data_IF_722298595072
#
_entry.id   IF_722298595072
#
_cell.length_a   1.000
_cell.length_b   1.000
_cell.length_c   1.000
_cell.angle_alpha   90.00
_cell.angle_beta   90.00
_cell.angle_gamma   90.00
#
_symmetry.space_group_name_H-M   'P 1'
#
loop_
_entity.id
_entity.type
_entity.pdbx_description
1 polymer ?
#
# COMPACT_ATOMS: atom_id res chain seq x y z
N UNK A 1 -6.69 17.57 4.07
CA UNK A 1 -5.97 16.90 4.16
C UNK A 1 -4.82 17.29 3.35
N UNK A 2 -3.55 17.98 4.15
CA UNK A 2 -2.51 18.93 3.60
C UNK A 2 -1.62 17.50 2.46
N UNK A 3 -1.59 16.79 2.77
CA UNK A 3 -0.72 15.34 2.63
C UNK A 3 -1.23 14.93 0.96
N UNK A 4 -2.65 14.88 1.24
CA UNK A 4 -3.44 14.41 -0.11
C UNK A 4 -3.47 15.27 -1.16
N UNK A 5 -3.44 16.47 -0.76
CA UNK A 5 -3.82 17.36 -1.59
C UNK A 5 -2.47 17.65 -2.20
N UNK A 6 -0.89 17.94 -1.44
CA UNK A 6 -0.08 18.28 -1.95
C UNK A 6 0.47 16.87 -3.55
N UNK A 7 -0.12 15.32 -2.92
CA UNK A 7 0.45 14.36 -3.67
C UNK A 7 -0.73 14.17 -4.48
N UNK A 8 -2.00 14.70 -4.54
CA UNK A 8 -2.80 15.13 -5.93
C UNK A 8 -2.02 15.97 -6.95
N UNK A 9 -1.70 17.22 -6.19
CA UNK A 9 -1.49 17.90 -7.41
C UNK A 9 -0.01 18.36 -7.55
N UNK A 10 0.99 17.89 -6.93
CA UNK A 10 2.43 17.59 -7.25
C UNK A 10 2.76 16.80 -8.69
N UNK A 11 3.45 17.67 -9.12
CA UNK A 11 3.71 17.11 -10.62
C UNK A 11 4.82 15.74 -10.65
N UNK A 12 4.98 14.41 -11.32
CA UNK A 12 5.13 13.38 -10.87
C UNK A 12 6.18 12.86 -12.57
N UNK A 13 7.18 12.79 -12.24
CA UNK A 13 8.28 12.80 -13.54
C UNK A 13 7.57 11.24 -14.27
N UNK A 14 6.96 10.20 -13.06
CA UNK A 14 6.50 9.06 -13.53
C UNK A 14 5.52 8.53 -12.71
N UNK A 15 4.87 7.89 -12.72
CA UNK A 15 3.22 7.04 -12.31
C UNK A 15 3.80 6.80 -10.80
N UNK A 16 2.78 6.98 -10.11
CA UNK A 16 3.08 6.48 -8.44
C UNK A 16 1.90 6.01 -7.42
N UNK A 17 2.08 5.14 -6.78
CA UNK A 17 0.77 4.77 -5.90
C UNK A 17 1.65 4.98 -4.43
N UNK A 18 0.65 5.92 -3.99
CA UNK A 18 0.78 6.39 -2.22
C UNK A 18 -0.16 5.87 -1.18
N UNK A 19 0.30 5.20 -0.04
CA UNK A 19 -0.78 5.15 0.86
C UNK A 19 -0.31 6.09 2.00
N UNK A 20 -1.32 6.62 2.10
CA UNK A 20 -1.41 7.89 2.92
C UNK A 20 -2.48 7.87 4.44
N UNK A 21 -1.43 7.54 5.55
CA UNK A 21 -2.30 7.11 6.58
C UNK A 21 -1.99 7.99 7.87
N UNK A 22 -3.11 8.65 8.52
CA UNK A 22 -3.24 9.72 9.69
C UNK A 22 -3.32 8.68 11.03
N UNK A 23 -3.93 9.79 11.82
CA UNK A 23 -4.63 9.22 12.86
C UNK A 23 -5.81 8.80 12.84
N UNK A 24 -6.44 9.16 12.39
CA UNK A 24 -8.22 9.19 12.08
C UNK A 24 -8.75 8.83 10.36
N UNK A 25 -7.50 9.02 9.26
CA UNK A 25 -8.32 8.87 8.12
C UNK A 25 -6.91 8.20 7.61
N UNK A 26 -7.15 7.13 6.28
CA UNK A 26 -6.12 6.82 5.62
C UNK A 26 -7.01 6.88 4.14
N UNK A 27 -5.70 6.90 2.91
CA UNK A 27 -6.25 6.78 1.54
C UNK A 27 -5.32 6.28 1.23
N UNK A 28 -5.48 5.66 -0.19
CA UNK A 28 -4.54 5.67 -1.60
C UNK A 28 -4.80 6.57 -2.94
N UNK A 29 -3.63 7.09 -2.98
CA UNK A 29 -3.58 8.17 -4.06
C UNK A 29 -3.12 7.56 -5.66
N UNK A 30 -3.70 6.97 -6.18
CA UNK A 30 -2.88 6.67 -7.64
C UNK A 30 -2.78 7.63 -8.50
N UNK A 31 -1.40 7.43 -9.26
CA UNK A 31 -0.97 8.77 -9.56
C UNK A 31 -0.56 8.56 -11.13
N UNK A 32 -1.22 8.99 -12.50
CA UNK A 32 -0.32 9.11 -13.29
C UNK A 32 0.49 10.23 -13.34
N UNK A 33 1.35 10.90 -14.53
CA UNK A 33 2.06 11.78 -14.28
C UNK A 33 0.69 13.22 -13.89
N UNK A 34 0.03 13.10 -14.73
CA UNK A 34 -1.11 14.23 -15.13
C UNK A 34 -2.07 14.22 -14.15
N UNK A 35 -2.84 12.75 -13.37
CA UNK A 35 -4.27 12.69 -13.26
C UNK A 35 -3.85 12.21 -11.87
N UNK A 36 -5.21 11.98 -11.16
CA UNK A 36 -4.80 11.52 -9.88
C UNK A 36 -6.10 10.67 -9.42
N UNK A 37 -6.42 9.86 -8.61
CA UNK A 37 -7.81 8.94 -8.40
C UNK A 37 -7.41 8.80 -6.71
N UNK A 38 -8.26 8.75 -6.03
CA UNK A 38 -8.12 8.26 -4.35
C UNK A 38 -9.14 7.69 -3.75
N UNK A 39 -8.97 6.39 -3.25
CA UNK A 39 -9.47 5.65 -2.55
C UNK A 39 -9.21 5.56 -1.59
N UNK A 40 -10.50 6.09 -0.95
CA UNK A 40 -10.85 6.38 0.72
C UNK A 40 -10.82 5.05 2.10
N UNK A 41 -10.43 5.29 2.55
CA UNK A 41 -10.86 3.81 3.67
C UNK A 41 -12.39 4.05 4.10
N UNK A 42 -13.24 3.00 3.95
CA UNK A 42 -14.65 2.66 4.66
C UNK A 42 -14.55 2.83 5.76
N UNK A 43 -14.06 2.62 6.71
CA UNK A 43 -13.75 2.30 7.97
C UNK A 43 -13.84 0.30 8.10
N UNK A 44 -14.18 -0.32 6.88
CA UNK A 44 -14.40 -1.77 6.55
C UNK A 44 -13.57 -2.33 5.63
N UNK A 45 -13.06 -2.45 4.82
CA UNK A 45 -12.24 -2.81 3.92
C UNK A 45 -11.00 -1.83 3.77
N UNK A 46 -10.01 -3.20 4.21
CA UNK A 46 -8.65 -2.78 4.42
C UNK A 46 -8.37 -2.11 3.19
N UNK A 47 -7.11 -0.95 3.02
CA UNK A 47 -6.66 -0.92 2.13
C UNK A 47 -5.31 -1.23 1.86
N UNK A 48 -5.06 -1.82 0.57
CA UNK A 48 -4.10 -2.56 -0.45
C UNK A 48 -3.62 -1.84 -1.23
N UNK A 49 -2.01 -1.85 -1.76
CA UNK A 49 -1.67 -1.30 -2.88
C UNK A 49 -0.48 -2.12 -3.12
N UNK A 50 -0.23 -2.59 -4.56
CA UNK A 50 0.58 -3.69 -5.13
C UNK A 50 1.10 -2.54 -6.65
N UNK A 51 1.72 -3.24 -7.72
CA UNK A 51 2.18 -2.41 -8.62
C UNK A 51 0.87 -2.36 -9.85
N UNK A 52 -0.12 -1.97 -9.36
CA UNK A 52 -1.31 -2.04 -10.28
C UNK A 52 -2.20 -0.86 -10.13
N UNK A 53 -2.84 0.00 -10.55
CA UNK A 53 -3.72 0.70 -10.34
C UNK A 53 -5.33 -0.45 -9.99
N UNK A 54 -6.27 0.18 -8.96
CA UNK A 54 -7.43 0.11 -8.30
C UNK A 54 -8.19 1.16 -9.21
N UNK A 55 -7.80 2.00 -9.01
CA UNK A 55 -9.19 3.39 -9.55
C UNK A 55 -9.68 2.73 -10.61
N UNK A 56 -10.81 3.11 -11.23
CA UNK A 56 -11.63 2.87 -12.22
C UNK A 56 -11.15 2.99 -13.45
N UNK A 57 -10.94 4.45 -13.32
CA UNK A 57 -10.01 5.36 -14.42
C UNK A 57 -9.05 4.95 -14.78
N UNK A 58 -8.50 4.53 -14.20
CA UNK A 58 -6.92 3.78 -14.41
C UNK A 58 -6.79 2.85 -14.81
N UNK A 59 -7.73 1.50 -14.73
CA UNK A 59 -7.39 0.34 -15.01
C UNK A 59 -6.80 -0.11 -16.25
N UNK A 60 -7.38 0.89 -17.01
CA UNK A 60 -6.40 0.86 -18.53
C UNK A 60 -5.37 0.95 -19.00
N UNK A 61 -4.71 1.57 -17.55
CA UNK A 61 -3.59 1.98 -17.74
C UNK A 61 -2.40 1.15 -17.56
N UNK A 62 -2.69 -0.41 -16.71
CA UNK A 62 -1.76 -1.16 -15.94
C UNK A 62 -0.74 -2.11 -16.93
N UNK A 63 -0.03 -2.03 -17.01
CA UNK A 63 1.00 -2.96 -17.57
C UNK A 63 0.57 -4.39 -17.42
N UNK A 64 0.62 -5.05 -18.58
CA UNK A 64 0.26 -6.41 -18.64
C UNK A 64 0.99 -7.58 -18.16
N UNK A 65 2.40 -7.04 -18.59
CA UNK A 65 3.39 -8.13 -17.92
C UNK A 65 3.51 -8.43 -16.35
N UNK A 66 3.35 -7.49 -15.39
CA UNK A 66 3.25 -7.11 -14.27
C UNK A 66 1.98 -7.30 -13.74
N UNK A 67 0.77 -7.06 -14.51
CA UNK A 67 -0.03 -6.89 -13.64
C UNK A 67 -0.94 -8.55 -13.07
N UNK A 68 -0.73 -9.66 -13.70
CA UNK A 68 -1.39 -11.25 -12.94
C UNK A 68 -0.57 -11.14 -11.29
N UNK A 69 0.96 -10.85 -11.41
CA UNK A 69 1.20 -10.85 -10.38
C UNK A 69 1.03 -9.67 -9.19
N UNK A 70 0.83 -9.05 -9.25
CA UNK A 70 0.37 -7.74 -8.62
C UNK A 70 -1.23 -8.04 -8.29
N UNK A 71 -2.01 -8.35 -9.22
CA UNK A 71 -2.97 -8.87 -8.70
C UNK A 71 -3.31 -9.88 -7.74
N UNK A 72 -2.24 -10.91 -7.95
CA UNK A 72 -2.04 -12.08 -7.05
C UNK A 72 -1.70 -11.33 -5.59
N UNK A 73 -0.46 -10.88 -5.48
CA UNK A 73 -0.20 -10.07 -4.21
C UNK A 73 -1.71 -9.27 -3.73
N UNK A 74 -1.66 -8.21 -4.26
CA UNK A 74 -3.18 -7.59 -4.17
C UNK A 74 -3.99 -9.02 -3.43
N UNK A 75 -4.79 -9.63 -4.03
CA UNK A 75 -5.82 -10.70 -3.36
C UNK A 75 -5.20 -11.39 -2.04
N UNK A 76 -3.66 -11.88 -2.01
CA UNK A 76 -3.29 -12.45 -0.64
C UNK A 76 -2.81 -11.19 0.28
N UNK A 77 -2.80 -10.43 0.09
CA UNK A 77 -2.30 -9.15 1.06
C UNK A 77 -3.78 -8.83 1.72
N UNK A 78 -4.94 -8.30 0.72
CA UNK A 78 -6.14 -8.04 1.12
C UNK A 78 -6.95 -9.40 2.01
N UNK A 79 -6.75 -10.11 1.50
CA UNK A 79 -7.07 -11.80 2.60
C UNK A 79 -6.53 -11.98 3.94
N UNK A 80 -5.23 -11.51 3.95
CA UNK A 80 -4.32 -11.65 5.12
C UNK A 80 -5.17 -10.45 6.11
N UNK A 81 -4.84 -9.32 5.58
CA UNK A 81 -5.49 -7.92 6.11
C UNK A 81 -6.80 -8.06 6.62
N UNK A 82 -7.80 -8.69 5.67
CA UNK A 82 -9.26 -8.98 6.56
C UNK A 82 -9.13 -9.86 7.50
N UNK A 83 -7.83 -11.00 7.76
CA UNK A 83 -8.02 -11.87 8.92
C UNK A 83 -7.38 -11.40 10.10
N UNK A 84 -6.35 -10.07 9.55
CA UNK A 84 -5.82 -9.47 10.70
C UNK A 84 -6.51 -9.34 12.09
N UNK A 85 -6.61 -9.60 13.43
CA UNK A 85 -6.73 -9.23 14.46
C UNK A 85 -6.01 -8.49 15.74
N UNK A 86 -4.44 -8.63 14.74
CA UNK A 86 -3.36 -8.06 16.15
C UNK A 86 -3.47 -6.41 15.62
N UNK A 87 -2.98 -6.18 16.95
CA UNK A 87 -2.95 -5.09 17.68
C UNK A 87 -1.45 -3.97 18.11
N UNK A 88 -0.65 -5.30 17.50
CA UNK A 88 1.06 -4.44 17.90
C UNK A 88 2.01 -4.81 16.65
N UNK A 89 3.11 -3.57 16.63
CA UNK A 89 3.80 -4.10 15.44
C UNK A 89 4.45 -5.02 15.13
N UNK A 90 4.42 -5.91 15.97
CA UNK A 90 5.17 -7.42 15.61
C UNK A 90 4.23 -8.08 14.52
N UNK A 91 2.54 -7.94 15.57
CA UNK A 91 2.03 -8.81 14.52
C UNK A 91 1.79 -8.48 13.09
N UNK A 92 1.75 -6.91 12.70
CA UNK A 92 1.94 -6.56 11.67
C UNK A 92 2.76 -6.61 10.41
N UNK A 93 4.22 -6.63 10.84
CA UNK A 93 5.37 -7.19 11.15
C UNK A 93 5.30 -8.74 10.60
N UNK A 94 4.11 -9.67 11.31
CA UNK A 94 4.38 -11.11 10.30
C UNK A 94 3.12 -11.27 9.24
N UNK A 95 2.21 -10.21 9.41
CA UNK A 95 1.51 -10.38 7.95
C UNK A 95 2.34 -10.46 6.41
N UNK A 96 3.57 -8.75 6.73
CA UNK A 96 4.61 -8.95 5.66
C UNK A 96 5.03 -10.38 5.58
N UNK A 97 5.45 -10.42 6.95
CA UNK A 97 6.69 -12.13 6.00
C UNK A 97 5.58 -12.94 5.76
N UNK A 98 4.70 -13.18 5.37
CA UNK A 98 3.88 -14.15 4.57
C UNK A 98 4.11 -14.06 3.20
N UNK A 99 4.18 -14.85 2.31
CA UNK A 99 4.88 -15.39 1.05
C UNK A 99 3.58 -14.11 0.11
N UNK A 100 2.49 -13.75 0.33
CA UNK A 100 2.18 -12.46 -0.64
C UNK A 100 3.07 -11.03 -0.80
N UNK A 101 4.06 -10.91 0.19
CA UNK A 101 4.70 -9.56 0.53
C UNK A 101 5.88 -9.54 0.65
N UNK A 102 6.56 -10.61 0.98
CA UNK A 102 7.85 -11.08 1.20
C UNK A 102 8.76 -12.00 -0.16
N UNK A 103 9.36 -11.29 -0.70
CA UNK A 103 10.01 -11.89 -1.99
C UNK A 103 11.97 -12.15 -1.85
N UNK A 104 12.21 -12.13 -2.46
CA UNK A 104 14.10 -12.22 -2.83
C UNK A 104 14.45 -10.73 -2.71
N UNK A 105 13.71 -9.91 -3.62
CA UNK A 105 14.37 -8.31 -3.31
C UNK A 105 13.63 -7.72 -2.32
N UNK A 106 12.77 -8.31 -1.48
CA UNK A 106 12.61 -7.40 -0.16
C UNK A 106 13.84 -7.34 0.60
N UNK A 107 14.24 -5.98 0.65
CA UNK A 107 15.27 -5.27 1.03
C UNK A 107 14.39 -5.02 2.81
N UNK A 108 13.33 -4.73 3.75
CA UNK A 108 13.31 -4.14 4.69
C UNK A 108 11.27 -4.44 4.38
N UNK A 109 11.02 -4.14 5.29
CA UNK A 109 9.41 -4.10 5.90
C UNK A 109 9.75 -3.38 7.23
N UNK A 110 8.26 -2.75 7.10
CA UNK A 110 7.61 -1.00 7.96
C UNK A 110 6.39 -1.64 8.53
N UNK A 111 5.92 -1.35 9.78
CA UNK A 111 4.89 -1.24 10.40
C UNK A 111 5.07 0.09 11.34
N UNK A 112 3.47 0.68 11.33
CA UNK A 112 3.46 2.23 11.90
C UNK A 112 2.07 1.86 12.91
N UNK A 113 2.04 2.47 13.99
CA UNK A 113 0.84 2.75 14.26
C UNK A 113 1.07 4.27 14.41
N UNK A 114 0.04 4.89 13.98
CA UNK A 114 -0.03 6.71 13.68
C UNK A 114 -0.75 7.40 14.75
N UNK A 115 -1.58 6.20 15.13
CA UNK A 115 -2.67 7.41 16.99
C UNK A 115 -1.48 6.93 17.61
N UNK A 116 -0.28 6.13 17.79
CA UNK A 116 0.62 6.20 18.85
C UNK A 116 1.99 6.62 18.79
N UNK A 117 2.28 7.28 17.49
CA UNK A 117 3.66 7.81 17.08
C UNK A 117 4.41 6.82 17.14
N UNK A 118 4.37 5.48 16.64
CA UNK A 118 4.77 4.14 16.94
C UNK A 118 5.19 3.47 15.33
N UNK A 119 6.78 2.90 15.18
CA UNK A 119 6.81 2.43 14.22
C UNK A 119 8.29 0.80 14.40
N UNK A 120 8.13 -0.26 13.55
CA UNK A 120 9.06 -1.15 13.69
C UNK A 120 9.66 -1.17 12.24
N UNK A 121 10.71 -1.43 12.09
CA UNK A 121 11.89 -2.06 11.24
C UNK A 121 12.30 -3.25 11.08
N UNK A 122 12.38 -3.99 10.04
CA UNK A 122 12.86 -5.41 9.45
C UNK A 122 13.48 -4.89 8.72
N UNK A 123 15.02 -4.99 8.40
CA UNK A 123 15.91 -5.25 7.55
C UNK A 123 15.94 -6.52 7.27
N UNK A 124 16.60 -7.08 5.83
CA UNK A 124 16.42 -8.20 5.23
C UNK A 124 18.12 -7.88 4.93
N UNK A 125 19.35 -8.99 4.79
CA UNK A 125 20.76 -8.48 4.78
C UNK A 125 20.73 -9.00 3.07
N UNK A 126 21.08 -8.32 2.33
CA UNK A 126 21.65 -8.90 0.96
C UNK A 126 23.04 -9.86 1.17
N UNK A 127 22.63 -11.17 0.55
CA UNK A 127 23.67 -11.86 0.74
C UNK A 127 24.41 -11.60 -0.34
#
# INVERSE_FOLDING_TARGET
>A
DEAVESLRDIPLSSPALFMVCGTDKACVVERTCNESAIRWYDGKTPLVITNHYVAKEFKRLNDEEILEDSKNRYRNASRAARRFTGKTLESSLKILSGQACLNESTVQQMAFVPTKAKYAVRAFGTV
#
